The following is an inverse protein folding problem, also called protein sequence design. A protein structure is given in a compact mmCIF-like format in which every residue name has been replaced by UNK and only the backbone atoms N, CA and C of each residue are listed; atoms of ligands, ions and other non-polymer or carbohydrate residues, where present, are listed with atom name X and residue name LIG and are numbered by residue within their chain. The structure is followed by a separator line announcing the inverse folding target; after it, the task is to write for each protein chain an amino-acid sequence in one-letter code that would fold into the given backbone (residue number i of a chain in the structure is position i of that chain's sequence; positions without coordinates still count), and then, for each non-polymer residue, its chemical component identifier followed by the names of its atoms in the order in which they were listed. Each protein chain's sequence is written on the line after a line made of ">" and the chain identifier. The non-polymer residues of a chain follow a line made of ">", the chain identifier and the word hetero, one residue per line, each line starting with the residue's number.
data_IF_348451373818
#
_entry.id   IF_348451373818
#
_cell.length_a   1.000
_cell.length_b   1.000
_cell.length_c   1.000
_cell.angle_alpha   90.00
_cell.angle_beta   90.00
_cell.angle_gamma   90.00
#
_symmetry.space_group_name_H-M   'P 1'
#
loop_
_entity.id
_entity.type
_entity.pdbx_description
1 polymer ?
#
# COMPACT_ATOMS: atom_id res chain seq x y z
N UNK A 1 -1.83 -2.02 -22.54
CA UNK A 1 -1.22 -1.91 -21.27
C UNK A 1 -1.11 -3.43 -20.22
N UNK A 2 0.04 -3.75 -20.24
CA UNK A 2 0.17 -4.69 -19.13
C UNK A 2 -0.49 -4.50 -17.91
N UNK A 3 -0.38 -5.80 -17.23
CA UNK A 3 -1.18 -5.69 -15.29
C UNK A 3 -0.05 -4.57 -14.81
N UNK A 4 1.37 -4.78 -15.06
CA UNK A 4 2.24 -3.99 -14.13
C UNK A 4 1.92 -2.69 -14.50
N UNK A 5 2.14 -2.38 -15.68
CA UNK A 5 2.03 -0.68 -16.15
C UNK A 5 0.36 -0.19 -15.53
N UNK A 6 -0.46 -0.96 -15.39
CA UNK A 6 -1.64 -0.50 -14.66
C UNK A 6 -1.43 -0.03 -13.17
N UNK A 7 -1.25 -1.11 -12.65
CA UNK A 7 -0.37 -1.04 -10.92
C UNK A 7 0.25 0.32 -10.59
N UNK A 8 1.58 0.24 -11.67
CA UNK A 8 2.50 1.25 -11.47
C UNK A 8 1.46 2.94 -11.63
N UNK A 9 0.80 2.75 -12.73
CA UNK A 9 -0.13 4.12 -12.68
C UNK A 9 -1.06 4.49 -11.62
N UNK A 10 -1.66 3.45 -11.40
CA UNK A 10 -2.38 3.53 -10.14
C UNK A 10 -1.62 3.90 -9.35
N UNK A 11 -0.22 3.26 -8.61
CA UNK A 11 0.33 4.01 -7.85
C UNK A 11 0.72 5.19 -7.62
N UNK A 12 1.32 5.77 -8.78
CA UNK A 12 1.51 7.32 -8.97
C UNK A 12 0.41 8.15 -8.68
N UNK A 13 -1.11 7.51 -9.33
CA UNK A 13 -1.93 8.64 -9.17
C UNK A 13 -2.24 8.63 -7.64
N UNK A 14 -2.32 7.73 -6.77
CA UNK A 14 -2.56 7.62 -5.17
C UNK A 14 -0.82 8.30 -4.61
N UNK A 15 -0.23 8.78 -4.90
CA UNK A 15 0.98 9.28 -4.35
C UNK A 15 0.38 10.62 -4.91
N UNK A 16 -0.02 11.31 -5.80
CA UNK A 16 -0.11 12.69 -6.43
C UNK A 16 -1.51 12.74 -5.30
N UNK A 17 -2.45 11.96 -5.32
CA UNK A 17 -3.80 12.30 -4.46
C UNK A 17 -3.78 12.64 -3.24
N UNK A 18 -2.87 11.59 -2.73
CA UNK A 18 -2.85 11.58 -0.93
C UNK A 18 -1.69 12.15 -0.53
N UNK A 19 -0.48 12.78 -1.39
CA UNK A 19 0.29 13.89 -1.15
C UNK A 19 1.28 13.23 -0.02
N UNK A 20 1.18 12.02 -0.89
CA UNK A 20 2.52 10.96 0.05
C UNK A 20 3.94 10.81 -1.12
N UNK A 21 4.91 9.78 -0.57
CA UNK A 21 5.53 9.26 -1.27
C UNK A 21 5.77 7.46 -1.08
N UNK A 22 5.34 6.96 -1.82
CA UNK A 22 5.51 5.37 -1.79
C UNK A 22 7.09 4.87 -1.73
N UNK A 23 7.29 4.26 -0.99
CA UNK A 23 8.73 4.01 -1.13
C UNK A 23 9.03 2.37 -1.02
N UNK A 24 7.94 1.99 -0.98
CA UNK A 24 8.34 0.36 -1.69
C UNK A 24 6.90 -0.26 -2.15
N UNK A 25 6.41 -0.77 -3.06
CA UNK A 25 5.19 -2.04 -3.17
C UNK A 25 5.70 -3.06 -3.65
N UNK A 26 5.10 -4.08 -3.32
CA UNK A 26 4.86 -5.57 -3.64
C UNK A 26 3.37 -6.18 -4.09
N UNK A 27 3.33 -6.93 -4.67
CA UNK A 27 2.10 -7.82 -4.49
C UNK A 27 2.61 -8.84 -3.72
N UNK A 28 1.66 -9.31 -2.83
CA UNK A 28 1.30 -10.23 -2.37
C UNK A 28 -0.11 -11.23 -2.25
N UNK A 29 -0.22 -11.79 -1.16
CA UNK A 29 -1.63 -12.90 -1.80
C UNK A 29 -1.19 -14.15 -2.58
N UNK A 30 -2.46 -14.16 -2.71
CA UNK A 30 -2.53 -15.76 -3.28
C UNK A 30 -1.78 -16.05 -4.97
N UNK A 31 -1.30 -15.30 -5.37
CA UNK A 31 -0.26 -15.12 -6.69
C UNK A 31 1.00 -14.98 -6.41
N UNK A 32 1.46 -14.60 -5.16
CA UNK A 32 2.65 -14.53 -4.49
C UNK A 32 2.72 -16.02 -4.09
N UNK A 33 2.26 -16.68 -3.41
CA UNK A 33 2.22 -18.50 -2.97
C UNK A 33 1.90 -19.31 -4.29
N UNK A 34 1.65 -18.75 -5.09
CA UNK A 34 1.60 -19.66 -6.53
C UNK A 34 0.59 -20.91 -6.41
N UNK A 35 -0.92 -19.88 -6.07
CA UNK A 35 -2.05 -21.00 -5.88
C UNK A 35 -3.01 -19.22 -6.52
N UNK A 36 -3.29 -19.01 -7.47
CA UNK A 36 -3.76 -17.92 -8.69
C UNK A 36 -4.67 -19.11 -9.22
N UNK A 37 -5.98 -18.09 -8.83
CA UNK A 37 -6.92 -18.70 -9.71
C UNK A 37 -7.25 -17.80 -11.06
N UNK A 38 -7.69 -17.92 -12.43
CA UNK A 38 -8.49 -16.54 -12.98
C UNK A 38 -9.02 -15.84 -12.49
N UNK A 39 -9.60 -15.41 -11.92
CA UNK A 39 -10.02 -14.35 -10.90
C UNK A 39 -9.75 -13.89 -9.64
N UNK A 40 -8.51 -14.12 -9.15
CA UNK A 40 -7.86 -13.39 -8.26
C UNK A 40 -7.43 -12.27 -8.52
N UNK A 41 -7.66 -11.60 -7.05
CA UNK A 41 -7.42 -10.47 -7.35
C UNK A 41 -5.96 -10.09 -7.38
N UNK A 42 -5.31 -9.02 -7.50
CA UNK A 42 -4.26 -8.77 -7.56
C UNK A 42 -3.70 -8.03 -5.89
N UNK A 43 -3.22 -8.14 -4.90
CA UNK A 43 -3.46 -7.91 -3.77
C UNK A 43 -2.12 -6.89 -3.88
N UNK A 44 -1.93 -5.70 -3.64
CA UNK A 44 -1.08 -4.92 -3.94
C UNK A 44 -0.55 -4.44 -2.23
N UNK A 45 0.34 -4.20 -1.27
CA UNK A 45 0.48 -3.96 -0.39
C UNK A 45 1.80 -2.67 -0.62
N UNK A 46 1.64 -1.94 -0.16
CA UNK A 46 2.77 -0.62 -0.18
C UNK A 46 3.63 -0.17 1.20
N UNK A 47 4.03 0.64 1.58
CA UNK A 47 4.96 1.28 2.58
C UNK A 47 4.96 3.05 2.09
N UNK A 48 4.48 4.07 2.80
CA UNK A 48 4.71 4.97 1.75
C UNK A 48 5.48 6.27 3.34
N UNK A 49 5.74 7.31 2.67
CA UNK A 49 5.92 8.34 4.01
C UNK A 49 5.45 9.71 3.62
N UNK A 50 4.56 10.89 4.99
CA UNK A 50 4.01 11.59 4.53
C UNK A 50 5.33 13.09 4.61
N UNK A 51 4.86 14.47 4.09
CA UNK A 51 5.70 15.60 4.29
C UNK A 51 5.92 15.73 5.78
N UNK A 52 7.22 16.26 6.12
CA UNK A 52 7.51 16.66 7.54
C UNK A 52 6.18 16.88 8.72
N UNK A 53 5.90 17.85 7.73
CA UNK A 53 4.43 18.40 8.36
C UNK A 53 3.79 17.84 8.74
N UNK A 54 3.48 16.82 8.22
CA UNK A 54 2.39 15.83 8.37
C UNK A 54 2.46 15.04 9.86
N UNK A 55 4.03 14.47 10.25
CA UNK A 55 4.27 14.00 11.58
C UNK A 55 4.88 15.45 13.25
N UNK A 56 5.02 16.45 12.19
CA UNK A 56 5.17 17.69 13.21
C UNK A 56 3.45 17.91 13.43
N UNK A 57 2.54 17.26 14.01
CA UNK A 57 1.33 17.65 14.53
C UNK A 57 1.29 16.98 15.59
N UNK A 58 0.24 17.47 16.45
CA UNK A 58 -0.16 17.48 17.98
C UNK A 58 -1.29 15.99 17.77
N UNK A 59 -2.38 15.98 16.67
CA UNK A 59 -2.87 15.15 16.36
C UNK A 59 -2.33 13.82 15.34
N UNK A 60 -2.70 12.47 16.10
CA UNK A 60 -3.09 11.53 15.27
C UNK A 60 -3.91 11.61 13.66
N UNK A 61 -3.17 11.22 13.11
CA UNK A 61 -3.68 11.27 11.80
C UNK A 61 -3.73 9.77 11.08
N UNK A 62 -4.45 9.42 10.37
CA UNK A 62 -4.93 8.30 9.36
C UNK A 62 -3.63 7.86 8.49
N UNK A 63 -3.09 6.56 9.65
CA UNK A 63 -1.83 5.93 8.51
C UNK A 63 -2.04 4.84 7.84
N UNK A 64 -3.38 4.55 7.17
CA UNK A 64 -3.57 3.64 6.60
C UNK A 64 -4.22 3.86 5.16
N UNK A 65 -4.13 3.58 4.36
CA UNK A 65 -4.82 3.92 3.03
C UNK A 65 -5.33 2.39 2.03
N UNK A 66 -6.78 2.50 2.26
CA UNK A 66 -7.22 1.85 1.53
C UNK A 66 -7.82 2.01 0.41
N UNK A 67 -7.61 1.37 -0.73
CA UNK A 67 -8.59 1.62 -2.02
C UNK A 67 -9.11 0.52 -2.11
N UNK A 68 -10.50 0.77 -2.44
CA UNK A 68 -11.82 0.00 -3.03
C UNK A 68 -11.26 -0.66 -3.97
N UNK A 69 -11.46 -2.18 -4.23
CA UNK A 69 -10.87 -2.98 -5.65
C UNK A 69 -11.60 -2.81 -6.66
N UNK A 70 -10.84 -1.71 -7.76
CA UNK A 70 -11.23 -1.67 -8.89
C UNK A 70 -10.70 -2.89 -10.01
N UNK A 71 -11.20 -3.53 -10.56
CA UNK A 71 -11.09 -4.64 -11.45
C UNK A 71 -9.70 -5.45 -11.12
N UNK A 72 -9.81 -5.89 -10.03
CA UNK A 72 -9.18 -7.47 -9.48
C UNK A 72 -8.14 -6.18 -8.49
N UNK A 73 -8.00 -5.66 -8.46
CA UNK A 73 -6.69 -4.54 -8.00
C UNK A 73 -7.09 -4.12 -6.52
N UNK A 74 -6.74 -4.99 -5.38
CA UNK A 74 -6.65 -4.82 -4.18
C UNK A 74 -5.40 -3.98 -3.84
N UNK A 75 -5.23 -2.50 -3.56
CA UNK A 75 -4.27 -1.46 -3.02
C UNK A 75 -4.60 -1.18 -1.86
N UNK A 76 -3.28 -1.60 -0.81
CA UNK A 76 -3.50 -1.18 1.10
C UNK A 76 -2.43 -0.74 1.03
N UNK A 77 -2.09 0.44 1.86
CA UNK A 77 -0.68 0.74 2.15
C UNK A 77 -0.46 1.56 3.47
N UNK A 78 0.39 1.53 4.01
CA UNK A 78 0.76 1.95 5.63
C UNK A 78 1.67 2.74 5.61
N UNK A 79 1.40 3.88 6.50
CA UNK A 79 2.38 4.76 6.73
C UNK A 79 3.52 4.16 7.32
N UNK A 80 5.16 4.67 6.87
CA UNK A 80 6.51 3.63 7.71
C UNK A 80 6.70 3.45 9.16
N UNK A 81 6.27 5.07 9.90
CA UNK A 81 6.28 4.75 11.27
C UNK A 81 5.33 4.03 11.66
N UNK A 82 4.52 3.58 11.53
CA UNK A 82 3.51 2.89 11.91
C UNK A 82 3.72 1.52 11.46
N UNK A 83 4.21 0.70 10.21
CA UNK A 83 5.17 -0.34 9.55
C UNK A 83 6.56 -0.82 10.87
N UNK A 84 6.90 -0.15 10.61
CA UNK A 84 8.27 0.03 11.46
C UNK A 84 8.03 -0.27 13.24
N UNK A 85 6.37 0.38 13.80
CA UNK A 85 5.86 0.63 15.08
C UNK A 85 5.31 -1.41 15.53
N UNK A 86 4.56 -2.00 13.94
CA UNK A 86 4.37 -3.02 13.96
C UNK A 86 4.98 -4.00 14.28
N UNK A 87 6.15 -4.07 13.08
CA UNK A 87 7.34 -4.95 13.37
C UNK A 87 7.66 -4.90 14.77
N UNK A 88 7.86 -3.71 15.60
CA UNK A 88 8.98 -3.46 16.54
C UNK A 88 8.41 -4.56 17.82
N UNK A 89 6.48 -4.43 17.54
CA UNK A 89 6.29 -5.50 18.90
C UNK A 89 5.79 -7.04 18.22
N UNK A 90 6.61 -7.16 16.85
CA UNK A 90 6.77 -8.25 16.43
C UNK A 90 5.19 -8.68 16.04
N UNK A 91 4.41 -7.75 16.07
CA UNK A 91 3.32 -8.27 14.99
C UNK A 91 3.25 -7.83 13.68
N UNK A 92 3.51 -8.54 12.84
CA UNK A 92 4.03 -8.11 11.28
C UNK A 92 2.76 -8.47 10.01
N UNK A 93 1.71 -8.88 10.80
CA UNK A 93 0.58 -8.93 9.57
C UNK A 93 0.17 -7.41 9.42
N UNK A 94 0.85 -6.80 8.52
CA UNK A 94 0.25 -5.97 7.60
C UNK A 94 -0.98 -6.73 6.51
#
# INVERSE_FOLDING_TARGET
>A
MNTRERILARLNELEVAEGIKIVYACESGSRAWGFPSANSDYDIRFLYVHPVEWYLSIEEKRDVIECQAEGNLDINGWDLRKALGLFRRSNPPL
#
